data_IF_165346367029
#
_entry.id   IF_165346367029
#
_cell.length_a   1.000
_cell.length_b   1.000
_cell.length_c   1.000
_cell.angle_alpha   90.00
_cell.angle_beta   90.00
_cell.angle_gamma   90.00
#
_symmetry.space_group_name_H-M   'P 1'
#
loop_
_entity.id
_entity.type
_entity.pdbx_description
1 polymer ?
#
# COMPACT_ATOMS: atom_id res chain seq x y z
N UNK A 1 -5.90 -50.46 -2.23
CA UNK A 1 -5.68 -50.52 -3.15
C UNK A 1 -5.73 -48.99 -3.65
N UNK A 2 -4.71 -48.74 -4.52
CA UNK A 2 -4.32 -47.08 -4.76
C UNK A 2 -5.46 -46.45 -5.88
N UNK A 3 -5.98 -45.92 -5.44
CA UNK A 3 -6.70 -44.85 -6.30
C UNK A 3 -5.88 -43.59 -7.20
N UNK A 4 -5.92 -43.92 -8.54
CA UNK A 4 -5.20 -43.34 -9.61
C UNK A 4 -6.05 -42.32 -10.40
N UNK A 5 -6.04 -40.87 -9.94
CA UNK A 5 -6.56 -40.16 -11.06
C UNK A 5 -5.41 -39.25 -11.71
N UNK A 6 -6.30 -39.45 -13.38
CA UNK A 6 -5.58 -38.78 -14.16
C UNK A 6 -6.30 -37.64 -14.58
N UNK A 7 -5.62 -36.30 -14.39
CA UNK A 7 -5.74 -35.51 -14.84
C UNK A 7 -5.72 -34.90 -15.94
N UNK A 8 -6.41 -34.44 -16.91
CA UNK A 8 -6.81 -34.27 -18.11
C UNK A 8 -5.54 -32.90 -18.37
N UNK A 9 -4.99 -32.53 -19.53
CA UNK A 9 -3.89 -31.10 -19.64
C UNK A 9 -4.83 -30.33 -19.74
N UNK A 10 -5.81 -29.95 -20.02
CA UNK A 10 -7.13 -28.89 -19.73
C UNK A 10 -7.55 -28.76 -18.78
N UNK A 11 -7.37 -29.62 -17.82
CA UNK A 11 -7.95 -29.55 -16.48
C UNK A 11 -6.29 -28.80 -15.80
N UNK A 12 -5.31 -29.36 -15.77
CA UNK A 12 -3.98 -29.12 -15.62
C UNK A 12 -4.06 -27.25 -15.81
N UNK A 13 -4.33 -27.04 -17.24
CA UNK A 13 -3.93 -25.26 -17.43
C UNK A 13 -4.57 -24.83 -16.59
N UNK A 14 -6.32 -24.92 -16.49
CA UNK A 14 -7.09 -24.34 -16.10
C UNK A 14 -6.55 -23.92 -14.43
N UNK A 15 -6.26 -25.22 -13.81
CA UNK A 15 -6.07 -25.42 -12.50
C UNK A 15 -4.43 -23.99 -12.45
N UNK A 16 -3.95 -24.23 -13.05
CA UNK A 16 -2.85 -23.40 -13.49
C UNK A 16 -3.04 -21.64 -13.30
N UNK A 17 -3.80 -21.32 -14.31
CA UNK A 17 -4.53 -19.88 -14.19
C UNK A 17 -5.32 -19.34 -13.19
N UNK A 18 -5.92 -20.46 -12.54
CA UNK A 18 -6.83 -20.24 -11.41
C UNK A 18 -6.13 -19.97 -10.19
N UNK A 19 -4.80 -20.87 -9.90
CA UNK A 19 -3.71 -20.27 -8.73
C UNK A 19 -2.92 -19.06 -9.32
N UNK A 20 -2.50 -19.02 -10.75
CA UNK A 20 -1.98 -17.73 -10.93
C UNK A 20 -2.95 -16.26 -10.71
N UNK A 21 -3.86 -16.54 -10.97
CA UNK A 21 -4.94 -15.10 -10.73
C UNK A 21 -5.38 -14.94 -9.54
N UNK A 22 -5.16 -16.15 -8.63
CA UNK A 22 -4.97 -16.16 -6.78
C UNK A 22 -4.49 -15.50 -6.37
N UNK A 23 -3.07 -15.85 -6.51
CA UNK A 23 -1.45 -15.22 -6.39
C UNK A 23 -1.49 -13.79 -6.56
N UNK A 24 -1.94 -13.26 -7.84
CA UNK A 24 -1.72 -12.29 -8.30
C UNK A 24 -3.23 -11.11 -7.50
N UNK A 25 -4.19 -11.54 -7.11
CA UNK A 25 -5.11 -11.11 -6.62
C UNK A 25 -4.39 -10.87 -4.99
N UNK A 26 -4.01 -11.92 -4.20
CA UNK A 26 -3.60 -11.94 -3.12
C UNK A 26 -2.34 -10.85 -2.85
N UNK A 27 -1.35 -10.72 -3.64
CA UNK A 27 -0.79 -9.75 -4.02
C UNK A 27 -0.70 -8.56 -3.92
N UNK A 28 -2.08 -8.05 -4.93
CA UNK A 28 -2.22 -6.53 -4.61
C UNK A 28 -3.16 -6.64 -3.92
N UNK A 29 -3.51 -7.04 -3.19
CA UNK A 29 -4.37 -7.09 -1.30
C UNK A 29 -3.59 -6.67 -0.67
N UNK A 30 -2.86 -7.76 -0.36
CA UNK A 30 -1.50 -7.23 0.60
C UNK A 30 -0.86 -5.83 0.63
N UNK A 31 -0.44 -5.76 -0.73
CA UNK A 31 0.28 -4.67 -1.30
C UNK A 31 -0.26 -3.36 -0.99
N UNK A 32 -1.56 -3.50 -1.25
CA UNK A 32 -2.89 -2.35 -0.65
C UNK A 32 -3.08 -1.80 0.36
N UNK A 33 -3.25 -3.31 1.19
CA UNK A 33 -3.47 -3.09 2.87
C UNK A 33 -2.28 -2.78 3.57
N UNK A 34 -0.80 -2.68 3.06
CA UNK A 34 0.41 -2.49 3.44
C UNK A 34 0.65 -1.26 3.47
N UNK A 35 0.51 -0.48 1.95
CA UNK A 35 0.61 1.00 1.73
C UNK A 35 -0.68 1.51 2.19
N UNK A 36 -1.78 1.14 2.51
CA UNK A 36 -2.90 2.53 3.55
C UNK A 36 -2.29 2.46 4.68
N UNK A 37 -2.05 1.31 5.25
CA UNK A 37 -1.67 1.22 6.69
C UNK A 37 -0.37 1.90 7.38
N UNK A 38 0.96 2.10 6.16
CA UNK A 38 1.93 2.83 6.18
C UNK A 38 1.18 4.19 5.86
N UNK A 39 0.64 4.91 5.14
CA UNK A 39 -0.37 6.12 4.87
C UNK A 39 -0.77 6.45 6.10
N UNK A 40 -2.03 6.07 6.74
CA UNK A 40 -3.00 5.80 7.50
C UNK A 40 -1.50 6.26 8.73
N UNK A 41 -0.81 5.37 8.92
CA UNK A 41 -0.08 5.25 10.33
C UNK A 41 0.89 6.76 10.20
N UNK A 42 1.17 7.12 8.72
CA UNK A 42 2.24 8.37 9.11
C UNK A 42 1.32 9.40 8.82
N UNK A 43 0.18 9.64 8.50
CA UNK A 43 -1.31 10.83 8.71
C UNK A 43 -1.41 10.95 10.10
N UNK A 44 -1.35 9.54 11.36
CA UNK A 44 -1.57 9.58 12.30
C UNK A 44 -0.32 10.40 13.40
N UNK A 45 0.98 9.71 12.91
CA UNK A 45 2.13 10.40 13.62
C UNK A 45 2.36 11.80 12.76
N UNK A 46 1.75 12.56 12.03
CA UNK A 46 1.65 13.58 11.62
C UNK A 46 1.63 14.43 12.62
N UNK A 47 2.05 15.80 13.07
CA UNK A 47 2.24 16.65 14.45
C UNK A 47 0.19 17.01 14.40
N UNK A 48 0.35 17.66 15.39
CA UNK A 48 -1.52 18.44 15.23
C UNK A 48 -1.48 19.78 13.68
N UNK A 49 -0.48 20.63 14.57
CA UNK A 49 -0.06 21.68 13.71
C UNK A 49 -0.04 21.49 12.22
N UNK A 50 0.55 20.74 12.07
CA UNK A 50 0.78 20.49 10.42
C UNK A 50 -0.32 19.76 9.44
N UNK A 51 -1.71 20.19 9.56
CA UNK A 51 -2.80 19.72 9.45
C UNK A 51 -2.84 19.87 7.76
N UNK A 52 -2.18 20.41 6.94
CA UNK A 52 -1.87 20.36 5.35
C UNK A 52 -1.47 18.64 5.18
N UNK A 53 -0.21 18.80 6.00
CA UNK A 53 0.65 17.49 6.03
C UNK A 53 -0.02 16.42 6.00
N UNK A 54 -0.54 16.42 7.16
CA UNK A 54 -1.62 15.59 7.55
C UNK A 54 -2.71 15.02 6.48
N UNK A 55 -3.49 15.99 5.93
CA UNK A 55 -4.44 15.45 5.18
C UNK A 55 -4.02 14.88 3.84
N UNK A 56 -2.44 15.74 3.32
CA UNK A 56 -1.75 15.03 2.11
C UNK A 56 -1.86 13.62 2.61
N UNK A 57 -1.38 13.21 3.38
CA UNK A 57 -1.04 11.31 3.57
C UNK A 57 -2.46 11.02 3.84
N UNK A 58 -3.30 11.41 4.50
CA UNK A 58 -4.55 10.72 5.08
C UNK A 58 -4.97 10.57 3.50
N UNK A 59 -5.60 11.61 2.66
CA UNK A 59 -5.77 11.56 0.90
C UNK A 59 -4.90 10.67 0.22
N UNK A 60 -4.04 10.45 0.20
CA UNK A 60 -2.76 9.63 -0.25
C UNK A 60 -3.37 8.13 0.61
N UNK A 61 -3.64 7.72 1.16
CA UNK A 61 -4.31 6.34 2.18
C UNK A 61 -6.25 6.31 1.71
N UNK A 62 -6.82 7.35 1.43
CA UNK A 62 -7.69 7.00 1.04
C UNK A 62 -7.85 6.59 -0.72
N UNK A 63 -7.17 6.89 -1.49
CA UNK A 63 -6.38 6.62 -2.80
C UNK A 63 -5.88 5.40 -2.70
N UNK A 64 -5.20 4.77 -2.02
CA UNK A 64 -4.85 3.67 -2.52
C UNK A 64 -5.83 2.50 -1.93
N UNK A 65 -6.69 2.93 -0.78
CA UNK A 65 -7.43 1.76 -0.50
C UNK A 65 -8.75 1.57 -1.17
N UNK A 66 -8.95 2.44 -2.47
CA UNK A 66 -10.35 2.01 -3.38
C UNK A 66 -11.26 2.47 -2.65
N UNK A 67 -11.00 3.54 -1.96
CA UNK A 67 -12.83 4.29 -0.91
C UNK A 67 -12.74 5.82 -1.65
N UNK A 68 -12.05 5.68 -2.89
CA UNK A 68 -12.29 6.75 -3.75
C UNK A 68 -13.63 6.48 -4.30
N UNK A 69 -14.73 7.27 -4.13
CA UNK A 69 -16.07 7.21 -4.37
C UNK A 69 -15.70 7.22 -6.33
N UNK A 70 -16.61 6.11 -6.50
CA UNK A 70 -16.83 5.87 -7.88
C UNK A 70 -16.79 6.12 -8.98
N UNK A 71 -15.55 5.86 -10.16
CA UNK A 71 -15.85 5.58 -10.96
C UNK A 71 -14.70 4.59 -11.40
N UNK A 72 -14.71 3.01 -11.90
CA UNK A 72 -14.09 2.15 -12.44
C UNK A 72 -14.24 2.78 -14.27
N UNK A 73 -12.87 3.64 -14.09
CA UNK A 73 -12.21 3.38 -15.65
C UNK A 73 -10.60 3.97 -15.78
N UNK A 74 -9.96 3.03 -16.33
CA UNK A 74 -8.73 3.72 -16.67
C UNK A 74 -8.40 4.68 -16.84
N UNK A 75 -7.57 5.71 -15.91
CA UNK A 75 -6.98 6.97 -16.09
C UNK A 75 -7.07 7.84 -15.06
N UNK A 76 -6.17 7.59 -14.20
CA UNK A 76 -5.59 9.31 -13.24
C UNK A 76 -6.47 10.08 -12.21
N UNK A 77 -6.24 9.51 -10.92
CA UNK A 77 -6.37 10.62 -10.45
C UNK A 77 -7.82 11.26 -10.12
N UNK A 78 -8.47 10.24 -9.32
CA UNK A 78 -9.52 10.78 -7.80
C UNK A 78 -9.35 12.04 -7.25
N UNK A 79 -9.91 13.38 -7.60
CA UNK A 79 -10.23 14.57 -7.05
C UNK A 79 -10.26 13.98 -5.17
N UNK A 80 -8.84 14.45 -4.58
CA UNK A 80 -9.05 14.67 -3.32
C UNK A 80 -8.42 15.84 -2.87
N UNK A 81 -8.97 16.89 -2.63
CA UNK A 81 -8.50 18.43 -2.00
C UNK A 81 -7.40 18.37 -1.56
N UNK A 82 -6.60 17.75 -0.83
CA UNK A 82 -5.39 16.99 -0.26
C UNK A 82 -4.27 16.91 -1.12
N UNK A 83 -3.08 17.86 -0.46
CA UNK A 83 -1.75 17.89 -1.48
C UNK A 83 -1.07 16.44 -1.71
N UNK A 84 -2.10 15.55 -1.33
CA UNK A 84 -1.40 13.56 -1.46
C UNK A 84 -1.89 13.76 -2.80
N UNK A 85 -1.16 12.90 -3.39
CA UNK A 85 -0.90 12.04 -4.29
C UNK A 85 -0.80 10.32 -4.34
N UNK A 86 -1.70 9.63 -4.92
CA UNK A 86 -1.14 8.10 -4.42
C UNK A 86 -1.73 7.62 -5.55
N UNK A 87 -0.96 6.40 -6.84
CA UNK A 87 -0.61 5.56 -7.37
C UNK A 87 -0.69 4.53 -7.25
N UNK A 88 -1.59 3.20 -7.38
CA UNK A 88 -1.38 1.54 -7.58
C UNK A 88 -1.04 1.53 -8.50
N UNK A 89 -0.15 0.54 -9.04
CA UNK A 89 -0.13 -0.09 -10.54
C UNK A 89 0.52 -1.59 -10.38
N UNK A 90 -0.38 -2.58 -11.09
CA UNK A 90 -0.11 -3.81 -10.85
C UNK A 90 -0.01 -4.26 -12.00
N UNK A 91 1.06 -5.01 -12.39
CA UNK A 91 1.28 -6.13 -13.34
C UNK A 91 1.37 -7.47 -12.51
N UNK A 92 1.79 -8.50 -13.49
CA UNK A 92 1.90 -10.03 -13.63
C UNK A 92 2.88 -10.33 -12.14
N UNK A 93 4.18 -9.29 -12.06
CA UNK A 93 4.97 -9.79 -11.45
C UNK A 93 5.51 -8.91 -10.59
N UNK A 94 4.77 -7.72 -9.97
CA UNK A 94 5.01 -6.42 -9.38
C UNK A 94 4.00 -5.58 -9.10
N UNK A 95 3.76 -5.13 -8.21
CA UNK A 95 2.46 -4.10 -7.34
C UNK A 95 3.81 -3.26 -6.18
N UNK A 96 2.98 -2.05 -7.02
CA UNK A 96 3.52 -0.98 -6.95
C UNK A 96 2.64 0.26 -6.22
N UNK A 97 3.22 1.13 -5.25
CA UNK A 97 2.41 1.95 -4.67
C UNK A 97 3.33 3.45 -4.75
N UNK A 98 3.07 4.18 -5.73
CA UNK A 98 3.58 5.61 -4.92
C UNK A 98 2.63 6.76 -4.76
N UNK A 99 3.31 6.98 -3.47
CA UNK A 99 2.85 7.85 -2.99
C UNK A 99 3.32 9.32 -2.40
N UNK A 100 2.59 10.47 -2.85
CA UNK A 100 3.25 11.84 -2.72
C UNK A 100 2.43 12.86 -1.73
N UNK A 101 3.58 13.50 -0.84
CA UNK A 101 2.88 14.91 -0.06
C UNK A 101 3.75 15.99 -0.16
N UNK A 102 2.79 16.69 -1.57
CA UNK A 102 3.20 18.23 -2.22
C UNK A 102 3.48 19.26 -0.99
N UNK A 103 3.56 19.10 0.35
CA UNK A 103 3.56 20.12 1.19
C UNK A 103 5.38 20.18 1.42
N UNK A 104 5.59 21.59 1.23
CA UNK A 104 6.68 22.18 1.15
C UNK A 104 7.79 21.74 1.88
N UNK A 105 7.43 21.51 2.96
CA UNK A 105 7.92 21.61 4.71
C UNK A 105 7.75 19.89 5.13
N UNK A 106 7.26 18.94 4.41
CA UNK A 106 6.67 17.56 4.61
C UNK A 106 8.17 17.24 4.99
N UNK A 107 9.43 17.55 4.12
CA UNK A 107 11.01 17.04 4.40
C UNK A 107 11.75 17.63 5.69
N UNK A 108 11.41 18.51 5.90
CA UNK A 108 11.67 18.87 6.92
C UNK A 108 10.82 18.43 8.78
N UNK A 109 9.61 17.87 8.30
CA UNK A 109 8.87 17.32 9.10
C UNK A 109 9.40 15.74 9.51
N UNK A 110 9.89 15.76 8.24
CA UNK A 110 10.74 13.88 8.20
C UNK A 110 11.72 13.78 9.50
N UNK A 111 12.72 14.88 8.45
CA UNK A 111 14.23 14.53 8.71
C UNK A 111 14.25 15.68 9.88
N UNK A 112 13.65 16.43 9.96
CA UNK A 112 14.01 17.78 11.56
C UNK A 112 14.74 18.91 10.97
N UNK A 113 15.41 19.70 11.03
CA UNK A 113 16.25 20.82 11.31
C UNK A 113 17.09 20.81 12.41
N UNK A 114 17.94 22.17 12.01
CA UNK A 114 18.77 22.81 12.93
C UNK A 114 18.41 22.88 14.47
N UNK A 115 16.96 23.53 14.70
CA UNK A 115 15.99 23.75 15.20
C UNK A 115 14.83 22.97 15.96
N UNK A 116 15.01 21.80 15.16
CA UNK A 116 14.07 21.11 15.31
C UNK A 116 14.38 19.39 15.24
N UNK A 117 13.99 18.70 16.20
CA UNK A 117 14.26 17.11 15.99
C UNK A 117 13.43 16.40 15.04
N UNK A 118 13.75 15.78 13.82
CA UNK A 118 12.99 15.01 12.80
C UNK A 118 11.56 14.31 14.21
N UNK A 119 10.35 14.27 12.97
CA UNK A 119 8.75 13.31 13.65
C UNK A 119 9.15 12.15 13.11
N UNK A 120 10.18 11.88 11.67
CA UNK A 120 10.36 10.40 11.36
C UNK A 120 9.10 9.80 11.28
N UNK A 121 7.96 10.93 10.66
CA UNK A 121 6.34 9.84 10.62
C UNK A 121 6.49 8.82 9.18
N UNK A 122 6.90 8.52 8.42
CA UNK A 122 7.19 7.83 7.09
C UNK A 122 8.12 6.53 7.68
N UNK A 123 9.62 7.02 8.12
CA UNK A 123 9.96 5.86 8.83
C UNK A 123 10.09 4.98 9.37
N UNK A 124 9.10 5.13 10.60
CA UNK A 124 8.52 5.14 11.89
C UNK A 124 7.73 3.98 11.55
N UNK A 125 6.32 4.80 10.64
CA UNK A 125 5.34 4.10 10.06
C UNK A 125 6.05 2.55 9.36
N UNK A 126 6.60 2.67 7.98
CA UNK A 126 7.62 2.14 7.53
C UNK A 126 8.21 0.42 8.41
N UNK A 127 9.02 1.05 9.32
CA UNK A 127 9.74 0.26 9.86
C UNK A 127 8.42 -0.82 10.96
N UNK A 128 7.53 0.08 11.52
CA UNK A 128 6.28 -1.09 12.14
C UNK A 128 5.75 -1.88 10.97
N UNK A 129 5.25 -1.30 10.37
CA UNK A 129 4.69 -2.34 9.11
C UNK A 129 5.57 -3.39 8.36
N UNK A 130 6.72 -3.46 8.22
CA UNK A 130 7.89 -4.42 8.18
C UNK A 130 8.08 -5.35 9.31
N UNK A 131 8.14 -4.74 10.67
CA UNK A 131 8.43 -5.63 11.39
C UNK A 131 7.17 -6.46 11.79
N UNK A 132 5.78 -5.57 11.65
CA UNK A 132 4.59 -6.99 11.84
C UNK A 132 4.71 -7.76 10.45
N UNK A 133 4.91 -7.62 9.45
CA UNK A 133 5.19 -8.22 8.37
C UNK A 133 6.06 -9.39 8.32
N UNK A 134 7.07 -9.27 8.78
CA UNK A 134 8.50 -10.17 9.24
C UNK A 134 8.25 -11.10 10.29
N UNK A 135 7.07 -10.64 11.41
CA UNK A 135 6.76 -11.43 12.48
C UNK A 135 5.77 -12.68 11.77
N UNK A 136 4.70 -12.03 10.45
CA UNK A 136 4.20 -13.34 10.51
C UNK A 136 4.37 -14.38 9.75
N UNK A 137 5.45 -13.55 8.97
CA UNK A 137 6.20 -14.88 7.95
C UNK A 137 7.42 -15.81 8.76
N UNK A 138 7.37 -15.21 9.71
CA UNK A 138 8.75 -15.81 11.13
C UNK A 138 7.85 -16.82 11.47
N UNK A 139 6.80 -16.49 11.95
CA UNK A 139 5.83 -17.48 12.57
C UNK A 139 5.15 -18.82 12.28
N UNK A 140 5.24 -19.31 10.76
CA UNK A 140 4.84 -19.79 9.65
C UNK A 140 5.72 -21.10 9.65
N UNK A 141 7.05 -21.00 10.11
CA UNK A 141 8.28 -21.74 10.03
C UNK A 141 7.89 -23.00 11.31
#
# INVERSE_FOLDING_TARGET
MPMRIEISDTVSQKLRDLNESTILQARQEMVQQIATDVLANTAQRNPVETGRSRSGWATAAEQVSGRSTEVADSSGVGSSSGEGTATFTSDRTTSLVNATNNVPYITYLEYGTSRMAPFSMLRESLAGVLGRIGSMFRLSR
#
